data_IF_222868647409
#
_entry.id   IF_222868647409
#
_cell.length_a   1.000
_cell.length_b   1.000
_cell.length_c   1.000
_cell.angle_alpha   90.00
_cell.angle_beta   90.00
_cell.angle_gamma   90.00
#
_symmetry.space_group_name_H-M   'P 1'
#
loop_
_entity.id
_entity.type
_entity.pdbx_description
1 polymer ?
#
# COMPACT_ATOMS: atom_id res chain seq x y z
N UNK A 1 2.91 -25.59 -12.40
CA UNK A 1 2.42 -24.54 -12.01
C UNK A 1 2.71 -24.02 -11.00
N UNK A 2 3.16 -22.36 -11.49
CA UNK A 2 4.69 -21.59 -10.78
C UNK A 2 3.55 -20.43 -10.01
N UNK A 3 2.29 -20.53 -9.90
CA UNK A 3 1.53 -19.52 -9.22
C UNK A 3 1.99 -20.43 -7.91
N UNK A 4 1.07 -21.48 -7.94
CA UNK A 4 1.20 -22.34 -6.52
C UNK A 4 2.77 -22.65 -5.88
N UNK A 5 3.53 -22.42 -6.39
CA UNK A 5 5.05 -22.60 -5.85
C UNK A 5 5.59 -21.05 -5.36
N UNK A 6 5.03 -19.85 -6.38
CA UNK A 6 5.41 -18.39 -5.60
C UNK A 6 4.62 -18.62 -4.36
N UNK A 7 3.02 -19.14 -4.48
CA UNK A 7 2.62 -18.60 -3.15
C UNK A 7 3.30 -19.55 -2.08
N UNK A 8 3.60 -20.69 -2.37
CA UNK A 8 4.08 -21.29 -0.95
C UNK A 8 5.47 -20.99 -0.58
N UNK A 9 6.10 -20.27 -1.61
CA UNK A 9 7.47 -19.42 -1.11
C UNK A 9 6.68 -18.41 -0.40
N UNK A 10 6.19 -17.85 -0.91
CA UNK A 10 5.49 -16.64 -0.35
C UNK A 10 5.09 -16.70 1.01
N UNK A 11 3.82 -17.92 1.37
CA UNK A 11 3.71 -18.01 2.55
C UNK A 11 5.10 -18.53 3.84
N UNK A 12 6.14 -19.25 3.39
CA UNK A 12 7.05 -19.45 3.59
C UNK A 12 7.80 -18.39 4.66
N UNK A 13 7.82 -17.31 4.36
CA UNK A 13 8.70 -15.83 3.97
C UNK A 13 7.59 -15.00 5.04
N UNK A 14 6.72 -14.97 4.73
CA UNK A 14 5.66 -14.12 5.22
C UNK A 14 5.07 -14.67 6.65
N UNK A 15 4.33 -16.18 6.69
CA UNK A 15 3.63 -16.31 7.29
C UNK A 15 2.35 -17.17 6.67
N UNK A 16 1.37 -17.89 7.40
CA UNK A 16 0.30 -18.28 6.73
C UNK A 16 -0.98 -17.40 7.01
N UNK A 17 -0.61 -16.22 8.08
CA UNK A 17 -1.66 -15.55 8.74
C UNK A 17 -1.38 -14.64 7.82
N UNK A 18 -1.09 -14.29 7.20
CA UNK A 18 -0.79 -12.64 5.90
C UNK A 18 -2.04 -13.07 4.67
N UNK A 19 -2.20 -14.88 4.31
CA UNK A 19 -2.72 -14.77 2.97
C UNK A 19 -3.60 -15.60 3.22
N UNK A 20 -4.98 -15.46 3.17
CA UNK A 20 -6.39 -16.16 3.46
C UNK A 20 -6.52 -16.21 1.81
N UNK A 21 -7.23 -17.29 1.65
CA UNK A 21 -8.30 -17.91 -0.05
C UNK A 21 -9.63 -18.61 0.86
N UNK A 22 -10.04 -17.55 -0.03
CA UNK A 22 -11.63 -17.61 0.14
C UNK A 22 -12.65 -17.10 -1.22
N UNK A 23 -13.66 -18.15 -1.83
CA UNK A 23 -14.09 -17.55 -2.62
C UNK A 23 -13.24 -17.32 -4.31
N UNK A 24 -12.34 -18.53 -4.11
CA UNK A 24 -11.23 -18.45 -5.08
C UNK A 24 -10.42 -17.58 -5.84
N UNK A 25 -10.56 -16.50 -4.33
CA UNK A 25 -9.50 -15.57 -4.94
C UNK A 25 -8.33 -15.58 -3.34
N UNK A 26 -7.44 -15.23 -3.43
CA UNK A 26 -6.25 -14.83 -2.83
C UNK A 26 -5.70 -13.66 -2.27
N UNK A 27 -6.06 -13.64 -0.61
CA UNK A 27 -6.23 -11.99 -0.28
C UNK A 27 -4.96 -12.06 1.04
N UNK A 28 -4.34 -10.96 0.63
CA UNK A 28 -3.61 -10.47 1.45
C UNK A 28 -4.52 -9.67 2.63
N UNK A 29 -3.92 -10.11 4.42
CA UNK A 29 -4.44 -9.70 5.65
C UNK A 29 -3.66 -8.93 6.26
N UNK A 30 -3.72 -8.17 7.09
CA UNK A 30 -2.88 -7.61 8.13
C UNK A 30 -1.79 -7.12 7.69
N UNK A 31 -1.77 -6.33 6.20
CA UNK A 31 -0.64 -6.13 5.71
C UNK A 31 -0.60 -4.35 5.99
N UNK A 32 0.56 -3.56 6.07
CA UNK A 32 0.75 -2.25 5.99
C UNK A 32 0.61 -2.00 4.68
N UNK A 33 0.12 -1.31 3.90
CA UNK A 33 0.47 -0.92 2.65
C UNK A 33 0.53 0.85 2.90
N UNK A 34 1.82 1.44 2.03
CA UNK A 34 2.03 2.25 2.12
C UNK A 34 1.43 3.54 0.85
N UNK A 35 1.10 2.66 -0.24
CA UNK A 35 -0.02 3.53 -0.51
C UNK A 35 -1.34 3.76 -0.15
N UNK A 36 -1.30 2.72 0.54
CA UNK A 36 -2.98 3.06 1.18
C UNK A 36 -2.96 4.22 2.39
N UNK A 37 -1.54 4.33 3.40
CA UNK A 37 -1.10 5.19 4.00
C UNK A 37 -1.27 6.71 3.49
N UNK A 38 -0.82 6.80 2.75
CA UNK A 38 -0.29 7.81 2.01
C UNK A 38 -1.98 8.89 1.35
N UNK A 39 -2.52 7.88 0.61
CA UNK A 39 -3.92 8.27 0.26
C UNK A 39 -4.82 8.94 1.58
N UNK A 40 -4.69 8.14 2.82
CA UNK A 40 -5.61 8.18 4.05
C UNK A 40 -4.76 9.80 5.02
N UNK A 41 -3.28 9.89 4.64
CA UNK A 41 -2.56 10.74 5.05
C UNK A 41 -3.20 12.04 3.68
N UNK A 42 -3.13 12.17 2.66
CA UNK A 42 -4.02 13.02 1.98
C UNK A 42 -5.17 13.19 2.22
N UNK A 43 -6.16 12.33 2.46
CA UNK A 43 -7.48 12.53 2.48
C UNK A 43 -7.62 13.26 4.10
N UNK A 44 -6.77 12.69 4.93
CA UNK A 44 -6.98 13.51 6.30
C UNK A 44 -6.79 15.12 6.41
N UNK A 45 -5.34 15.56 5.90
CA UNK A 45 -4.82 16.45 5.80
C UNK A 45 -5.95 17.86 5.16
N UNK A 46 -6.47 17.04 3.97
CA UNK A 46 -7.48 17.90 3.29
C UNK A 46 -8.82 18.01 4.23
N UNK A 47 -9.16 16.87 4.98
CA UNK A 47 -10.33 17.52 6.07
C UNK A 47 -9.72 18.50 6.86
N UNK A 48 -8.44 17.90 7.44
CA UNK A 48 -7.85 19.05 8.36
C UNK A 48 -8.04 21.16 7.70
N UNK A 49 -7.16 20.87 6.71
CA UNK A 49 -7.54 22.37 5.90
C UNK A 49 -8.62 23.19 5.95
N UNK A 50 -9.98 22.16 5.44
CA UNK A 50 -10.78 22.48 5.46
C UNK A 50 -12.00 22.66 6.76
N UNK A 51 -11.39 22.50 7.81
CA UNK A 51 -11.90 22.49 9.34
C UNK A 51 -10.77 24.16 9.70
N UNK A 52 -9.79 24.56 8.86
CA UNK A 52 -8.96 25.79 9.42
C UNK A 52 -7.48 25.21 10.45
N UNK A 53 -7.40 23.94 10.43
CA UNK A 53 -6.80 23.36 11.33
C UNK A 53 -5.26 23.38 10.28
N UNK A 54 -4.64 24.56 9.99
CA UNK A 54 -3.53 24.40 9.13
C UNK A 54 -2.21 23.87 9.52
N UNK A 55 -1.78 23.77 10.46
CA UNK A 55 -0.76 22.95 11.32
C UNK A 55 -0.52 21.48 11.08
N UNK A 56 -1.70 21.22 12.26
CA UNK A 56 -2.38 19.30 11.74
C UNK A 56 -2.33 19.12 10.42
N UNK A 57 -2.84 19.77 9.20
CA UNK A 57 -2.92 19.81 8.28
C UNK A 57 -1.42 19.20 7.66
N UNK A 58 -0.65 20.66 8.00
CA UNK A 58 0.64 20.09 7.20
C UNK A 58 1.44 18.94 7.91
N UNK A 59 1.53 18.63 9.05
CA UNK A 59 2.09 17.71 9.98
C UNK A 59 1.58 16.30 9.01
N UNK A 60 -0.04 16.11 8.61
CA UNK A 60 -0.20 14.92 7.47
C UNK A 60 0.37 14.98 5.95
N UNK A 61 0.87 16.15 5.59
CA UNK A 61 1.28 16.81 4.21
C UNK A 61 2.92 16.22 4.69
N UNK A 62 3.61 16.28 4.99
CA UNK A 62 5.00 15.99 5.75
C UNK A 62 4.58 14.41 6.11
N UNK A 63 3.95 13.59 6.68
CA UNK A 63 4.15 12.47 6.45
C UNK A 63 4.13 11.62 5.43
N UNK A 64 3.02 12.34 4.28
CA UNK A 64 2.69 11.74 3.08
C UNK A 64 3.98 11.96 2.29
N UNK A 65 4.73 12.63 2.42
CA UNK A 65 5.94 13.26 1.39
C UNK A 65 7.40 12.43 1.72
N UNK A 66 7.29 11.73 3.04
CA UNK A 66 8.23 10.81 3.72
C UNK A 66 7.92 9.36 3.47
N UNK A 67 6.71 9.08 2.90
CA UNK A 67 6.35 7.73 2.15
C UNK A 67 6.43 7.87 1.09
N UNK A 68 7.03 8.65 0.22
CA UNK A 68 7.77 8.72 -1.22
C UNK A 68 8.79 8.16 -1.40
N UNK A 69 9.13 7.50 -2.16
CA UNK A 69 10.32 6.24 -2.17
C UNK A 69 10.91 6.26 -3.17
N UNK A 70 10.58 6.79 -4.26
CA UNK A 70 11.03 6.51 -5.69
C UNK A 70 10.13 6.20 -6.54
N UNK A 71 10.36 5.99 -8.08
CA UNK A 71 8.84 5.78 -8.93
C UNK A 71 8.76 4.66 -8.79
N UNK A 72 6.94 4.62 -8.78
CA UNK A 72 6.08 3.57 -8.50
C UNK A 72 6.51 2.19 -8.69
N UNK A 73 6.78 1.21 -8.10
CA UNK A 73 7.27 -0.02 -8.96
C UNK A 73 8.74 0.60 -9.87
N UNK A 74 9.49 1.29 -9.91
CA UNK A 74 11.15 1.37 -10.50
C UNK A 74 11.05 -0.16 -11.70
N UNK A 75 11.49 -0.80 -10.68
CA UNK A 75 12.31 -2.31 -11.01
C UNK A 75 11.36 -3.15 -11.44
N UNK A 76 10.03 -2.94 -11.79
CA UNK A 76 9.10 -3.68 -12.52
C UNK A 76 8.67 -3.96 -13.62
N UNK A 77 9.40 -4.20 -14.60
CA UNK A 77 8.79 -4.59 -16.19
C UNK A 77 7.69 -4.93 -16.41
N UNK A 78 6.74 -5.41 -15.74
CA UNK A 78 5.33 -5.35 -15.82
C UNK A 78 4.12 -4.87 -16.51
N UNK A 79 3.83 -4.59 -17.85
CA UNK A 79 3.22 -3.69 -18.79
C UNK A 79 1.81 -2.69 -17.68
N UNK A 80 1.65 -3.82 -16.72
CA UNK A 80 0.10 -3.62 -15.78
C UNK A 80 0.50 -2.28 -15.09
N UNK A 81 2.10 -1.96 -14.67
CA UNK A 81 2.31 -1.27 -13.55
C UNK A 81 2.23 0.22 -14.60
N UNK A 82 2.67 0.26 -15.69
CA UNK A 82 1.92 1.56 -16.74
C UNK A 82 1.01 1.75 -16.99
N UNK A 83 0.12 0.83 -16.85
CA UNK A 83 -1.30 1.18 -16.99
C UNK A 83 -2.23 1.92 -15.98
N UNK A 84 -1.94 2.92 -15.02
CA UNK A 84 -2.69 3.41 -14.17
C UNK A 84 -2.56 5.00 -14.04
#
# INVERSE_FOLDING_TARGET
>A
NNFHVCLSQLKKVIGNDYISYKSRVYKLNNVWIDALEFKDLIHNGKAMLNQGKIHPAEIKFKKAIELYKGNFFEDSYNPWVDEI
#
